data_IF_783509497290
#
_entry.id   IF_783509497290
#
_cell.length_a   1.000
_cell.length_b   1.000
_cell.length_c   1.000
_cell.angle_alpha   90.00
_cell.angle_beta   90.00
_cell.angle_gamma   90.00
#
_symmetry.space_group_name_H-M   'P 1'
#
loop_
_entity.id
_entity.type
_entity.pdbx_description
1 polymer ?
#
# COMPACT_ATOMS: atom_id res chain seq x y z
N UNK A 1 -16.67 -15.27 -20.04
CA UNK A 1 -17.46 -13.79 -19.15
C UNK A 1 -16.37 -13.23 -18.42
N UNK A 2 -15.97 -12.15 -18.27
CA UNK A 2 -15.16 -11.71 -17.37
C UNK A 2 -16.15 -11.26 -16.36
N UNK A 3 -16.17 -11.66 -15.23
CA UNK A 3 -16.56 -11.35 -13.84
C UNK A 3 -16.49 -10.16 -13.46
N UNK A 4 -17.60 -10.07 -13.47
CA UNK A 4 -17.75 -8.25 -13.08
C UNK A 4 -17.05 -8.27 -10.90
N UNK A 5 -15.72 -7.67 -11.12
CA UNK A 5 -15.41 -7.47 -9.92
C UNK A 5 -16.03 -6.25 -9.02
N UNK A 6 -16.16 -6.98 -7.96
CA UNK A 6 -16.98 -6.31 -6.52
C UNK A 6 -15.93 -4.77 -6.63
N UNK A 7 -16.27 -3.43 -6.82
CA UNK A 7 -16.17 -2.29 -6.08
C UNK A 7 -16.43 -1.60 -4.86
N UNK A 8 -15.56 -0.46 -4.63
CA UNK A 8 -15.87 0.18 -3.35
C UNK A 8 -17.22 0.93 -3.76
N UNK A 9 -18.31 1.16 -3.23
CA UNK A 9 -19.00 2.18 -2.82
C UNK A 9 -18.85 3.30 -2.79
N UNK A 10 -19.34 4.62 -2.66
CA UNK A 10 -19.48 5.49 -2.12
C UNK A 10 -18.73 6.33 -0.92
N UNK A 11 -19.49 5.55 -0.35
CA UNK A 11 -19.19 5.33 1.53
C UNK A 11 -18.17 5.02 1.36
N UNK A 12 -17.70 3.85 0.98
CA UNK A 12 -16.18 3.08 1.13
C UNK A 12 -15.31 4.16 0.67
N UNK A 13 -15.21 4.53 -0.32
CA UNK A 13 -14.66 5.57 -1.42
C UNK A 13 -14.17 6.78 -0.11
N UNK A 14 -15.22 7.24 0.55
CA UNK A 14 -14.99 8.22 1.74
C UNK A 14 -14.14 7.42 2.91
N UNK A 15 -14.31 6.45 3.39
CA UNK A 15 -13.18 5.51 4.19
C UNK A 15 -12.08 5.06 3.76
N UNK A 16 -11.47 4.73 1.86
CA UNK A 16 -10.30 4.74 1.75
C UNK A 16 -9.53 6.41 1.47
N UNK A 17 -10.32 7.50 1.30
CA UNK A 17 -9.98 8.81 1.32
C UNK A 17 -9.22 8.90 2.51
N UNK A 18 -10.23 8.86 3.90
CA UNK A 18 -9.86 9.34 4.88
C UNK A 18 -8.40 8.69 5.49
N UNK A 19 -8.75 7.16 5.47
CA UNK A 19 -7.30 6.09 5.37
C UNK A 19 -6.14 6.17 4.87
N UNK A 20 -6.08 6.99 3.76
CA UNK A 20 -5.17 7.90 3.06
C UNK A 20 -4.44 8.69 3.35
N UNK A 21 -4.92 9.73 3.91
CA UNK A 21 -4.92 11.05 4.28
C UNK A 21 -3.92 10.58 5.75
N UNK A 22 -5.20 9.96 6.52
CA UNK A 22 -3.87 9.72 8.27
C UNK A 22 -2.73 8.62 7.76
N UNK A 23 -3.10 7.90 6.72
CA UNK A 23 -1.49 7.05 6.37
C UNK A 23 -0.81 7.58 6.12
N UNK A 24 -0.71 8.95 5.18
CA UNK A 24 0.45 10.01 4.89
C UNK A 24 0.70 10.70 5.81
N UNK A 25 0.01 11.03 7.09
CA UNK A 25 0.72 11.93 8.21
C UNK A 25 1.03 11.06 8.79
N UNK A 26 0.74 9.75 9.51
CA UNK A 26 1.61 8.79 9.84
C UNK A 26 2.89 8.35 9.96
N UNK A 27 3.12 8.15 8.25
CA UNK A 27 4.03 7.75 7.68
C UNK A 27 5.22 9.21 7.73
N UNK A 28 4.28 10.04 7.52
CA UNK A 28 5.23 11.81 7.41
C UNK A 28 5.95 11.67 8.48
N UNK A 29 5.15 11.74 9.90
CA UNK A 29 6.08 12.07 10.83
C UNK A 29 6.57 10.51 12.00
N UNK A 30 6.73 9.51 11.47
CA UNK A 30 7.47 8.61 11.58
C UNK A 30 9.08 8.79 10.58
N UNK A 31 8.83 9.33 9.58
CA UNK A 31 10.21 8.71 8.82
C UNK A 31 10.83 10.50 8.90
N UNK A 32 9.75 11.35 9.46
CA UNK A 32 10.38 12.66 9.53
C UNK A 32 10.50 14.11 8.62
N UNK A 33 9.71 13.13 7.53
CA UNK A 33 9.47 13.93 6.56
C UNK A 33 9.04 15.05 6.27
N UNK A 34 9.24 16.36 5.42
CA UNK A 34 8.78 17.54 5.18
C UNK A 34 7.21 17.28 4.34
N UNK A 35 6.53 18.20 3.56
CA UNK A 35 5.69 18.39 2.83
C UNK A 35 6.03 18.52 1.59
N UNK A 36 7.38 18.66 0.97
CA UNK A 36 8.25 19.52 0.26
C UNK A 36 8.62 17.42 -0.40
N UNK A 37 9.34 16.75 0.41
CA UNK A 37 9.55 15.48 0.23
C UNK A 37 8.27 14.61 -0.22
N UNK A 38 7.69 14.46 0.83
CA UNK A 38 6.28 13.70 0.05
C UNK A 38 5.68 14.25 -0.70
N UNK A 39 5.70 15.52 -1.30
CA UNK A 39 5.36 15.76 -2.81
C UNK A 39 6.05 15.44 -3.92
N UNK A 40 7.43 15.27 -3.66
CA UNK A 40 8.02 14.79 -4.29
C UNK A 40 8.36 13.31 -4.89
N UNK A 41 7.79 12.78 -3.87
CA UNK A 41 7.02 11.41 -4.18
C UNK A 41 5.81 11.41 -4.74
N UNK A 42 5.87 11.81 -6.23
CA UNK A 42 5.06 11.93 -6.80
C UNK A 42 4.26 10.24 -7.13
N UNK A 43 2.81 10.43 -6.12
CA UNK A 43 1.96 8.89 -5.97
C UNK A 43 0.84 9.24 -6.21
N UNK A 44 0.19 8.23 -6.48
CA UNK A 44 -1.23 8.56 -6.61
C UNK A 44 -1.66 7.34 -6.07
N UNK A 45 -3.38 7.29 -4.79
CA UNK A 45 -3.89 5.90 -4.09
C UNK A 45 -5.21 5.40 -5.54
N UNK A 46 -5.28 4.53 -6.34
CA UNK A 46 -6.24 4.06 -7.68
C UNK A 46 -7.00 2.66 -6.53
N UNK A 47 -7.86 2.94 -6.56
CA UNK A 47 -9.40 1.71 -6.58
C UNK A 47 -9.58 1.14 -7.87
N UNK A 48 -10.31 -0.11 -7.80
CA UNK A 48 -10.67 -0.39 -9.06
C UNK A 48 -11.71 0.14 -9.63
N UNK A 49 -12.66 1.30 -9.43
CA UNK A 49 -12.67 2.01 -10.70
C UNK A 49 -12.19 2.51 -11.46
N UNK A 50 -10.73 3.34 -11.28
CA UNK A 50 -9.48 3.55 -12.27
C UNK A 50 -8.28 3.07 -12.42
N UNK A 51 -8.69 1.35 -12.01
CA UNK A 51 -7.61 0.70 -12.76
C UNK A 51 -7.92 0.34 -14.27
N UNK A 52 -6.85 -0.25 -14.40
CA UNK A 52 -6.75 -0.49 -15.90
C UNK A 52 -6.63 -2.46 -15.41
N UNK A 53 -6.96 -3.11 -16.53
CA UNK A 53 -7.35 -4.81 -16.50
C UNK A 53 -5.57 -5.13 -16.01
N UNK A 54 -4.36 -4.87 -16.38
CA UNK A 54 -2.92 -4.89 -16.67
C UNK A 54 -2.47 -4.39 -14.66
N UNK A 55 -3.50 -3.57 -13.97
CA UNK A 55 -3.68 -3.42 -12.68
C UNK A 55 -4.27 -3.86 -12.14
N UNK A 56 -4.91 -5.01 -12.61
CA UNK A 56 -5.52 -5.76 -11.51
C UNK A 56 -5.14 -7.19 -11.23
N UNK A 57 -4.79 -7.78 -10.32
CA UNK A 57 -4.48 -9.23 -9.62
C UNK A 57 -5.22 -9.38 -8.55
N UNK A 58 -4.93 -11.03 -8.46
CA UNK A 58 -5.43 -12.15 -7.91
C UNK A 58 -4.59 -12.61 -6.67
N UNK A 59 -4.48 -12.00 -5.55
CA UNK A 59 -3.65 -12.26 -4.61
C UNK A 59 -3.59 -11.28 -3.48
N UNK A 60 -2.80 -10.10 -4.00
CA UNK A 60 -2.80 -9.33 -2.72
C UNK A 60 -3.91 -8.41 -2.46
N UNK A 61 -3.85 -7.46 -1.53
CA UNK A 61 -4.95 -6.44 -1.29
C UNK A 61 -4.11 -5.09 -2.04
N UNK A 62 -3.07 -5.10 -2.12
CA UNK A 62 -2.85 -3.78 -2.85
C UNK A 62 -1.61 -3.63 -4.14
N UNK A 63 -1.12 -3.11 -5.01
CA UNK A 63 0.11 -3.33 -5.43
C UNK A 63 0.31 -2.07 -5.99
N UNK A 64 2.20 -1.79 -5.65
CA UNK A 64 2.63 -0.33 -6.63
C UNK A 64 3.13 -0.50 -7.74
N UNK A 65 2.54 -0.26 -8.59
CA UNK A 65 3.54 0.11 -10.08
C UNK A 65 3.80 1.74 -9.75
N UNK A 66 5.26 1.34 -10.64
CA UNK A 66 6.26 2.25 -10.77
C UNK A 66 6.31 2.97 -12.17
N UNK A 67 5.78 3.77 -12.50
CA UNK A 67 5.76 4.41 -13.72
C UNK A 67 7.14 5.59 -14.08
N UNK A 68 8.04 6.05 -15.33
CA UNK A 68 9.13 6.93 -15.51
C UNK A 68 8.31 7.82 -16.45
N UNK A 69 8.35 9.02 -15.68
CA UNK A 69 7.55 10.08 -16.30
C UNK A 69 8.81 11.17 -16.87
N UNK A 70 9.45 11.72 -17.91
CA UNK A 70 9.64 12.51 -18.50
C UNK A 70 8.96 13.72 -18.57
N UNK A 71 9.29 14.95 -18.39
CA UNK A 71 9.28 16.41 -18.51
C UNK A 71 9.09 16.50 -20.15
N UNK A 72 8.01 17.09 -20.90
CA UNK A 72 7.92 16.93 -22.06
C UNK A 72 8.72 18.49 -22.79
N UNK A 73 8.85 19.75 -21.79
CA UNK A 73 9.29 21.08 -22.16
C UNK A 73 9.79 22.03 -21.49
N UNK A 74 11.61 20.71 -21.25
CA UNK A 74 12.67 22.24 -20.84
C UNK A 74 13.41 21.51 -21.70
N UNK A 75 14.49 22.49 -22.28
CA UNK A 75 15.16 22.83 -23.05
C UNK A 75 16.51 22.15 -22.65
N UNK A 76 16.62 21.81 -20.71
CA UNK A 76 17.43 21.16 -20.42
C UNK A 76 17.21 19.55 -20.39
N UNK A 77 18.27 18.65 -21.16
CA UNK A 77 18.34 17.41 -21.10
C UNK A 77 17.96 16.65 -19.19
N UNK A 78 17.10 15.68 -18.98
CA UNK A 78 17.37 14.87 -18.49
C UNK A 78 16.93 14.70 -16.59
N UNK A 79 15.76 14.99 -16.75
CA UNK A 79 15.05 14.95 -15.11
C UNK A 79 14.10 13.65 -15.37
N UNK A 80 14.40 12.78 -15.64
CA UNK A 80 13.41 11.29 -15.51
C UNK A 80 13.02 11.43 -13.80
N UNK A 81 11.70 11.40 -14.09
CA UNK A 81 11.15 11.37 -12.47
C UNK A 81 10.44 9.82 -12.30
N UNK A 82 10.30 9.45 -11.31
CA UNK A 82 9.43 8.18 -10.47
C UNK A 82 8.25 8.43 -9.62
N UNK A 83 7.27 7.87 -10.49
CA UNK A 83 5.64 8.00 -10.01
C UNK A 83 5.29 6.67 -9.81
N UNK A 84 4.54 6.58 -8.56
CA UNK A 84 4.14 5.43 -7.95
C UNK A 84 2.47 5.60 -7.75
N UNK A 85 2.12 4.12 -8.60
CA UNK A 85 0.88 3.99 -8.15
C UNK A 85 0.11 3.11 -7.18
N UNK A 86 -0.40 3.07 -6.60
CA UNK A 86 -0.55 2.22 -5.21
C UNK A 86 -2.58 1.55 -5.87
N UNK A 87 -2.42 0.36 -6.62
CA UNK A 87 -3.66 -0.21 -6.90
C UNK A 87 -3.85 -1.06 -6.10
N UNK A 88 -5.13 -0.22 -5.19
CA UNK A 88 -5.90 -1.16 -4.39
C UNK A 88 -7.02 -2.11 -4.93
N UNK A 89 -7.02 -3.35 -4.98
CA UNK A 89 -7.82 -4.32 -4.71
C UNK A 89 -8.92 -4.84 -4.48
N UNK A 90 -10.27 -3.80 -4.64
CA UNK A 90 -11.41 -3.48 -4.06
C UNK A 90 -11.86 -5.04 -3.64
N UNK A 91 -11.98 -6.08 -5.02
CA UNK A 91 -12.73 -7.09 -4.96
C UNK A 91 -11.82 -7.99 -3.61
N UNK A 92 -10.97 -7.86 -3.63
CA UNK A 92 -10.06 -8.56 -2.86
C UNK A 92 -10.14 -8.23 -1.26
N UNK A 93 -10.15 -6.83 -0.92
CA UNK A 93 -10.53 -6.33 0.17
C UNK A 93 -11.45 -6.64 0.54
N UNK A 94 -12.66 -6.21 0.11
CA UNK A 94 -14.04 -6.87 0.23
C UNK A 94 -14.36 -8.07 0.48
N UNK A 95 -13.91 -9.22 -0.18
CA UNK A 95 -13.51 -10.74 0.03
C UNK A 95 -13.29 -11.00 1.93
N UNK A 96 -11.71 -10.53 2.18
CA UNK A 96 -11.72 -10.03 3.01
C UNK A 96 -11.98 -10.25 4.47
N UNK A 97 -12.83 -8.68 4.03
CA UNK A 97 -14.11 -8.24 5.11
C UNK A 97 -14.96 -8.82 5.32
N UNK A 98 -15.93 -9.59 4.05
CA UNK A 98 -16.76 -10.93 4.81
C UNK A 98 -16.24 -12.34 5.15
N UNK A 99 -15.08 -12.57 4.47
CA UNK A 99 -14.46 -13.63 5.86
C UNK A 99 -14.00 -13.82 6.70
N UNK A 100 -13.85 -11.60 7.69
CA UNK A 100 -13.53 -11.58 8.55
C UNK A 100 -14.44 -10.61 9.01
N UNK A 101 -15.42 -11.12 10.20
CA UNK A 101 -16.24 -9.75 10.20
C UNK A 101 -15.97 -8.89 11.68
N UNK A 102 -14.71 -9.63 12.15
CA UNK A 102 -14.52 -8.76 13.21
C UNK A 102 -13.20 -7.19 13.03
N UNK A 103 -13.36 -7.67 11.40
CA UNK A 103 -12.15 -6.21 10.82
C UNK A 103 -13.13 -5.62 10.36
N UNK A 104 -13.07 -4.29 10.33
CA UNK A 104 -13.51 -2.90 9.76
C UNK A 104 -12.78 -2.24 8.89
N UNK A 105 -13.65 -1.74 7.43
CA UNK A 105 -12.90 -1.28 6.45
C UNK A 105 -11.55 -0.08 6.84
N UNK A 106 -11.52 1.40 7.87
CA UNK A 106 -10.95 2.06 7.94
C UNK A 106 -9.77 1.16 8.47
N UNK A 107 -9.95 0.66 9.42
CA UNK A 107 -8.31 0.00 10.16
C UNK A 107 -7.78 -0.71 9.34
N UNK A 108 -8.61 -1.56 8.53
CA UNK A 108 -7.92 -2.72 7.17
C UNK A 108 -7.02 -1.84 6.30
N UNK A 109 -7.76 -0.38 5.64
CA UNK A 109 -7.28 0.18 4.53
C UNK A 109 -6.24 1.15 5.37
N UNK A 110 -6.21 1.40 6.28
CA UNK A 110 -5.27 2.45 7.37
C UNK A 110 -3.75 1.62 6.91
N UNK A 111 -4.16 -0.29 7.69
CA UNK A 111 -2.98 -0.46 7.28
C UNK A 111 -2.38 -1.02 6.08
N UNK A 112 -2.87 -1.25 5.45
CA UNK A 112 -2.41 -1.37 3.88
C UNK A 112 -1.75 -0.32 3.54
N UNK A 113 -2.59 1.13 3.36
CA UNK A 113 -2.36 1.76 2.76
C UNK A 113 -0.83 2.53 3.04
N UNK A 114 -0.51 2.47 4.78
CA UNK A 114 0.82 2.30 5.60
C UNK A 114 2.14 1.56 5.16
N UNK A 115 1.63 0.13 4.72
CA UNK A 115 2.27 -0.78 3.94
C UNK A 115 2.87 -0.20 3.22
N UNK A 116 2.31 0.42 2.30
CA UNK A 116 2.59 0.31 0.58
C UNK A 116 3.58 1.96 0.68
N UNK A 117 2.86 2.47 1.73
CA UNK A 117 3.78 4.31 1.81
C UNK A 117 5.24 3.77 1.96
N UNK A 118 5.53 2.97 3.00
CA UNK A 118 6.45 2.45 3.44
C UNK A 118 7.38 1.82 2.84
N UNK A 119 6.81 1.16 1.34
CA UNK A 119 7.67 0.74 0.39
C UNK A 119 8.05 1.74 -0.79
N UNK A 120 7.37 2.54 -0.93
CA UNK A 120 7.64 3.44 -1.35
C UNK A 120 8.54 4.09 -0.86
N UNK A 121 8.47 4.68 0.57
CA UNK A 121 9.88 5.47 1.28
C UNK A 121 10.80 4.66 1.36
N UNK A 122 10.62 3.18 0.93
CA UNK A 122 12.25 2.36 1.53
C UNK A 122 12.48 2.32 -0.09
N UNK A 123 11.75 2.48 -1.08
CA UNK A 123 12.45 2.30 -2.83
C UNK A 123 13.15 3.33 -3.14
N UNK A 124 12.28 4.66 -3.04
CA UNK A 124 13.20 5.93 -3.30
C UNK A 124 14.35 6.08 -2.71
N UNK A 125 14.31 5.18 -1.15
CA UNK A 125 16.09 5.48 -0.80
C UNK A 125 16.80 4.67 -1.60
N UNK A 126 16.22 3.23 -1.85
CA UNK A 126 17.22 1.87 -2.28
C UNK A 126 16.64 1.82 -4.13
N UNK A 127 17.20 2.18 -4.98
CA UNK A 127 17.65 2.14 -6.14
C UNK A 127 16.84 0.85 -6.57
N UNK A 128 17.91 -0.33 -6.31
CA UNK A 128 17.87 -1.74 -6.45
C UNK A 128 17.25 -2.45 -6.12
N UNK A 129 15.61 -2.17 -5.48
CA UNK A 129 15.14 -3.62 -4.76
C UNK A 129 13.74 -3.78 -5.74
N UNK A 130 13.76 -3.66 -7.39
CA UNK A 130 12.30 -3.71 -7.85
C UNK A 130 13.11 -5.14 -8.83
N UNK A 131 14.57 -5.56 -9.44
CA UNK A 131 14.33 -6.49 -9.77
C UNK A 131 15.29 -7.67 -8.62
N UNK A 132 16.01 -7.44 -7.12
CA UNK A 132 15.74 -7.81 -5.94
C UNK A 132 15.59 -9.57 -5.99
N UNK A 133 16.32 -10.48 -5.74
CA UNK A 133 15.95 -12.27 -5.54
C UNK A 133 14.86 -11.92 -4.57
N UNK A 134 13.73 -13.41 -4.64
CA UNK A 134 12.49 -14.03 -3.65
C UNK A 134 13.22 -13.99 -2.19
N UNK A 135 14.29 -13.84 -1.76
CA UNK A 135 15.22 -14.09 -0.15
C UNK A 135 14.86 -12.52 0.00
N UNK A 136 15.76 -11.56 -1.04
CA UNK A 136 15.55 -9.98 -0.82
C UNK A 136 14.06 -9.55 -0.44
N UNK A 137 12.88 -10.25 -1.46
CA UNK A 137 11.83 -9.16 -1.39
C UNK A 137 11.21 -10.08 0.09
N UNK A 138 11.55 -11.28 0.08
CA UNK A 138 10.69 -11.24 1.31
C UNK A 138 11.30 -11.05 2.94
N UNK A 139 12.51 -11.24 2.73
CA UNK A 139 12.93 -10.37 3.68
C UNK A 139 12.79 -8.98 3.89
N UNK A 140 12.49 -7.81 2.52
CA UNK A 140 11.50 -6.54 2.63
C UNK A 140 10.43 -6.39 3.18
N UNK A 141 9.70 -7.28 2.95
CA UNK A 141 8.01 -7.71 3.16
C UNK A 141 8.58 -7.59 4.78
N UNK A 142 8.46 -8.59 5.14
CA UNK A 142 8.99 -9.23 6.43
C UNK A 142 9.38 -7.30 7.49
N UNK A 143 9.96 -7.01 7.07
CA UNK A 143 11.07 -5.35 7.90
C UNK A 143 9.75 -4.11 7.24
N UNK A 144 8.57 -4.25 6.17
CA UNK A 144 7.89 -3.08 6.00
C UNK A 144 6.45 -3.64 6.72
N UNK A 145 6.19 -5.04 6.91
CA UNK A 145 5.36 -5.58 8.34
C UNK A 145 5.39 -4.95 9.50
N UNK A 146 6.71 -5.24 9.65
CA UNK A 146 7.34 -4.88 11.17
C UNK A 146 7.26 -3.76 11.44
N UNK A 147 7.72 -2.73 10.80
CA UNK A 147 7.37 -1.35 10.30
C UNK A 147 6.16 -0.62 10.49
N UNK A 148 4.95 -1.21 9.62
CA UNK A 148 3.26 -0.99 9.25
C UNK A 148 2.91 -0.68 11.34
N UNK A 149 3.63 -1.98 11.60
CA UNK A 149 2.73 -2.68 12.70
C UNK A 149 3.68 -1.57 13.96
N UNK A 150 4.96 -1.17 14.00
CA UNK A 150 5.14 -0.24 14.58
C UNK A 150 4.80 1.01 14.69
N UNK A 151 4.14 1.66 13.84
CA UNK A 151 3.20 3.30 13.43
C UNK A 151 2.11 2.54 14.19
N UNK A 152 1.46 1.91 13.62
CA UNK A 152 0.36 1.50 14.09
C UNK A 152 -0.05 1.01 15.28
N UNK A 153 1.12 0.47 16.01
CA UNK A 153 0.52 -0.29 17.43
C UNK A 153 0.45 1.37 18.34
N UNK A 154 1.32 2.30 18.06
CA UNK A 154 0.63 3.52 18.64
C UNK A 154 -0.08 4.52 18.22
N UNK A 155 -1.34 3.81 17.28
CA UNK A 155 -2.42 4.85 17.06
C UNK A 155 -3.47 4.60 17.56
N UNK A 156 -4.52 5.50 18.23
CA UNK A 156 -5.44 5.03 18.78
C UNK A 156 -6.51 5.12 17.99
N UNK A 157 -6.49 3.95 17.17
CA UNK A 157 -7.70 3.98 16.26
C UNK A 157 -8.58 2.58 16.15
N UNK A 158 -9.59 2.62 16.44
CA UNK A 158 -11.04 1.33 17.16
C UNK A 158 -10.51 0.28 15.91
N UNK A 159 -10.68 -0.99 16.20
CA UNK A 159 -10.78 -2.01 15.17
C UNK A 159 -8.79 -2.23 14.86
N UNK A 160 -7.94 -1.49 15.07
CA UNK A 160 -6.65 -1.67 14.33
C UNK A 160 -6.31 -2.98 15.27
N UNK A 161 -6.47 -3.42 16.30
CA UNK A 161 -6.16 -4.85 16.97
C UNK A 161 -6.23 -5.96 16.56
N UNK A 162 -7.58 -6.03 15.98
CA UNK A 162 -7.85 -6.70 15.15
C UNK A 162 -7.53 -7.17 13.85
N UNK A 163 -7.11 -6.21 12.94
CA UNK A 163 -6.17 -5.77 11.84
C UNK A 163 -4.74 -6.52 11.99
N UNK A 164 -4.21 -5.99 12.96
CA UNK A 164 -2.56 -6.05 13.52
C UNK A 164 -2.80 -7.90 14.03
N UNK A 165 -4.20 -8.40 14.76
CA UNK A 165 -3.96 -10.12 14.57
C UNK A 165 -3.73 -10.80 13.35
N UNK A 166 -4.74 -10.01 12.27
CA UNK A 166 -4.67 -10.53 11.31
C UNK A 166 -4.01 -10.91 10.18
N UNK A 167 -3.18 -9.67 9.81
CA UNK A 167 -1.33 -9.86 9.38
C UNK A 167 -0.55 -10.85 10.08
N UNK A 168 -0.60 -10.29 11.79
CA UNK A 168 0.27 -11.28 12.47
C UNK A 168 0.25 -12.77 12.35
N UNK A 169 -0.99 -13.46 12.12
CA UNK A 169 -1.06 -15.04 10.81
C UNK A 169 -0.95 -15.24 9.85
N UNK A 170 -0.52 -14.09 8.75
CA UNK A 170 -0.55 -14.38 7.84
C UNK A 170 1.31 -14.11 7.77
N UNK A 171 2.06 -13.28 8.33
CA UNK A 171 3.24 -13.57 8.52
C UNK A 171 3.77 -14.82 9.01
N UNK A 172 3.10 -15.51 9.85
CA UNK A 172 3.32 -16.59 10.83
C UNK A 172 3.13 -18.60 9.22
N UNK A 173 2.38 -17.87 8.67
CA UNK A 173 1.69 -18.58 7.05
C UNK A 173 3.58 -18.50 6.26
N UNK A 174 3.91 -17.33 6.46
CA UNK A 174 5.06 -17.08 5.46
C UNK A 174 5.93 -18.18 6.08
N UNK A 175 6.07 -17.62 7.01
CA UNK A 175 7.11 -19.02 7.78
C UNK A 175 6.80 -19.97 7.57
N UNK A 176 5.82 -20.27 7.71
CA UNK A 176 5.43 -22.05 7.88
C UNK A 176 5.43 -22.52 6.10
N UNK A 177 5.85 -21.99 5.25
CA UNK A 177 5.09 -22.70 3.61
C UNK A 177 7.09 -22.48 3.31
N UNK A 178 7.84 -22.16 4.39
CA UNK A 178 9.49 -22.49 4.01
C UNK A 178 10.12 -23.65 5.13
N UNK A 179 9.19 -24.56 5.68
CA UNK A 179 9.66 -25.65 6.33
C UNK A 179 8.99 -27.00 5.35
#
# INVERSE_FOLDING_TARGET
MMKQLEKFNPDQLKVVNNSVAMAEELVSNSYKMSEAQWLHRRYDVKTLVDLCPNETTDGPFAQIIRYKGRLKDTSLSSSTYDFYKICLQDHSILAALKQSPNIELFPFILYIVVHELIHIVRFSKFIQNFDASCEEKTAEEKRVHEKTREILSSVKVAGMADVLKFYAKWSATFDRLRN
#
